data_IF_654275378344
#
_entry.id   IF_654275378344
#
_cell.length_a   1.000
_cell.length_b   1.000
_cell.length_c   1.000
_cell.angle_alpha   90.00
_cell.angle_beta   90.00
_cell.angle_gamma   90.00
#
_symmetry.space_group_name_H-M   'P 1'
#
loop_
_entity.id
_entity.type
_entity.pdbx_description
1 polymer ?
#
# COMPACT_ATOMS: atom_id res chain seq x y z
N UNK A 1 14.24 18.63 5.48
CA UNK A 1 12.92 18.45 6.66
C UNK A 1 12.69 17.13 7.14
N UNK A 2 12.63 17.08 8.45
CA UNK A 2 12.01 16.30 8.65
C UNK A 2 10.31 15.98 8.91
N UNK A 3 9.42 15.07 7.99
CA UNK A 3 8.09 15.20 8.18
C UNK A 3 7.61 14.94 9.45
N UNK A 4 6.98 15.96 9.95
CA UNK A 4 6.06 15.84 11.26
C UNK A 4 5.17 14.92 11.63
N UNK A 5 5.56 13.67 12.25
CA UNK A 5 4.97 12.71 12.73
C UNK A 5 3.58 12.75 13.35
N UNK A 6 3.37 13.58 13.50
CA UNK A 6 2.29 13.63 14.67
C UNK A 6 0.70 12.82 14.08
N UNK A 7 0.08 12.50 14.81
CA UNK A 7 -0.35 11.39 14.51
C UNK A 7 -1.09 10.22 14.29
N UNK A 8 0.08 9.40 13.81
CA UNK A 8 0.41 8.17 12.97
C UNK A 8 0.14 6.95 14.89
N UNK A 9 -0.73 6.31 14.72
CA UNK A 9 -1.09 5.21 15.70
C UNK A 9 -0.21 3.83 15.28
N UNK A 10 -0.10 2.98 15.54
CA UNK A 10 0.08 1.55 15.08
C UNK A 10 -1.64 0.81 14.69
N UNK A 11 -1.28 0.51 13.80
CA UNK A 11 -2.50 -0.48 13.39
C UNK A 11 -2.71 -1.52 14.64
N UNK A 12 -4.16 -1.49 14.08
CA UNK A 12 -4.49 -2.93 14.76
C UNK A 12 -6.15 -3.00 14.18
N UNK A 13 -6.43 -4.64 14.62
CA UNK A 13 -7.92 -4.79 13.32
C UNK A 13 -8.90 -4.51 13.51
N UNK A 14 -8.85 -3.40 14.41
CA UNK A 14 -10.21 -2.17 15.00
C UNK A 14 -10.01 -0.72 14.09
N UNK A 15 -8.94 -0.65 13.45
CA UNK A 15 -8.24 0.66 13.71
C UNK A 15 -7.84 0.51 12.25
N UNK A 16 -7.68 -0.40 11.03
CA UNK A 16 -8.05 -0.28 9.96
C UNK A 16 -8.96 0.26 9.09
N UNK A 17 -8.35 1.18 7.99
CA UNK A 17 -9.40 1.41 6.88
C UNK A 17 -10.42 0.32 6.60
N UNK A 18 -11.99 0.08 6.39
CA UNK A 18 -12.61 -0.88 5.51
C UNK A 18 -11.99 -0.65 4.21
N UNK A 19 -11.71 -2.00 3.67
CA UNK A 19 -11.51 -1.87 2.38
C UNK A 19 -12.59 -2.93 1.60
N UNK A 20 -13.62 -2.84 0.49
CA UNK A 20 -14.55 -3.49 0.31
C UNK A 20 -13.60 -4.31 -1.17
N UNK A 21 -13.94 -5.18 -2.03
CA UNK A 21 -13.75 -5.50 -3.32
C UNK A 21 -14.37 -4.87 -4.27
N UNK A 22 -14.76 -4.31 -4.24
CA UNK A 22 -15.51 -3.01 -5.30
C UNK A 22 -14.50 -2.25 -5.21
N UNK A 23 -14.06 -1.17 -4.43
CA UNK A 23 -12.73 -0.40 -4.10
C UNK A 23 -11.65 -0.58 -4.98
N UNK A 24 -11.19 -1.78 -4.05
CA UNK A 24 -9.72 -2.96 -5.07
C UNK A 24 -10.08 -2.75 -6.54
N UNK A 25 -11.24 -3.06 -6.79
CA UNK A 25 -11.54 -3.27 -8.82
C UNK A 25 -11.67 -2.10 -9.02
N UNK A 26 -11.75 -1.32 -8.39
CA UNK A 26 -12.01 0.24 -9.07
C UNK A 26 -10.73 0.62 -9.33
N UNK A 27 -10.38 0.60 -8.01
CA UNK A 27 -9.15 1.30 -8.09
C UNK A 27 -8.09 0.56 -9.05
N UNK A 28 -7.83 -0.81 -9.16
CA UNK A 28 -7.18 -1.04 -10.40
C UNK A 28 -7.84 -0.72 -11.77
N UNK A 29 -9.46 -0.78 -11.59
CA UNK A 29 -9.12 0.21 -13.43
C UNK A 29 -9.15 1.35 -13.56
N UNK A 30 -9.47 2.48 -12.48
CA UNK A 30 -8.66 3.33 -12.56
C UNK A 30 -7.03 3.79 -13.40
N UNK A 31 -6.06 3.29 -12.40
CA UNK A 31 -4.84 3.26 -12.47
C UNK A 31 -4.55 2.19 -13.81
N UNK A 32 -3.83 3.37 -14.70
CA UNK A 32 -3.16 2.66 -15.80
C UNK A 32 -1.69 1.94 -15.60
N UNK A 33 -1.23 2.25 -14.35
CA UNK A 33 -0.16 1.37 -14.16
C UNK A 33 0.06 -0.17 -13.70
N UNK A 34 -1.41 -0.51 -13.09
CA UNK A 34 -2.14 -1.45 -13.04
C UNK A 34 -2.96 -2.46 -14.11
N UNK A 35 -3.06 -1.37 -14.94
CA UNK A 35 -3.98 -2.18 -16.00
C UNK A 35 -3.10 -2.73 -16.90
N UNK A 36 -1.71 -2.91 -17.31
CA UNK A 36 -0.71 -3.39 -18.60
C UNK A 36 -0.90 -4.60 -18.15
N UNK A 37 -0.64 -5.14 -18.76
CA UNK A 37 -0.67 -6.33 -19.25
C UNK A 37 0.31 -7.22 -18.95
N UNK A 38 1.54 -6.81 -19.28
CA UNK A 38 2.84 -7.32 -17.52
C UNK A 38 2.91 -7.40 -16.96
N UNK A 39 2.33 -6.97 -16.03
CA UNK A 39 1.84 -6.82 -14.39
C UNK A 39 0.84 -7.63 -13.90
N UNK A 40 -0.18 -8.06 -14.92
CA UNK A 40 -0.94 -9.02 -14.91
C UNK A 40 -0.64 -10.36 -14.39
N UNK A 41 -0.34 -10.59 -12.98
CA UNK A 41 -0.85 -12.09 -12.39
C UNK A 41 0.50 -12.52 -11.50
N UNK A 42 1.42 -11.62 -11.72
CA UNK A 42 2.88 -12.09 -11.34
C UNK A 42 2.96 -11.89 -9.62
N UNK A 43 2.45 -10.68 -9.60
CA UNK A 43 2.47 -10.25 -7.97
C UNK A 43 0.74 -10.76 -7.17
N UNK A 44 -0.43 -11.24 -7.80
CA UNK A 44 -1.63 -11.78 -7.61
C UNK A 44 -1.30 -13.33 -6.99
N UNK A 45 -0.25 -13.93 -7.83
CA UNK A 45 -0.47 -15.54 -7.55
C UNK A 45 0.76 -15.70 -6.41
N UNK A 46 1.16 -14.19 -6.10
CA UNK A 46 2.27 -14.41 -4.54
C UNK A 46 1.30 -13.70 -3.66
N UNK A 47 0.71 -12.94 -3.74
CA UNK A 47 0.05 -12.71 -2.35
C UNK A 47 -1.24 -13.40 -2.24
N UNK A 48 -1.57 -14.32 -2.95
CA UNK A 48 -2.65 -16.00 -2.73
C UNK A 48 -1.77 -16.94 -1.84
N UNK A 49 -0.89 -16.98 -1.62
CA UNK A 49 0.18 -17.37 -1.10
C UNK A 49 -0.14 -17.54 0.52
N UNK A 50 -0.70 -18.46 1.60
CA UNK A 50 -0.94 -18.50 2.37
C UNK A 50 -0.13 -17.84 3.70
N UNK A 51 1.29 -18.22 3.74
CA UNK A 51 2.37 -17.82 3.80
C UNK A 51 2.57 -16.52 4.16
N UNK A 52 2.47 -15.99 2.76
CA UNK A 52 2.47 -14.45 2.73
C UNK A 52 2.47 -13.39 3.68
N UNK A 53 1.29 -13.52 4.14
CA UNK A 53 0.65 -12.48 4.43
C UNK A 53 0.83 -11.87 5.46
N UNK A 54 1.55 -13.19 6.88
CA UNK A 54 1.66 -12.13 8.36
C UNK A 54 3.35 -12.19 8.24
N UNK A 55 4.13 -13.15 7.90
CA UNK A 55 5.67 -13.23 7.39
C UNK A 55 6.30 -11.81 7.26
N UNK A 56 5.82 -11.36 6.27
CA UNK A 56 6.40 -10.22 5.57
C UNK A 56 5.41 -8.94 5.95
N UNK A 57 4.62 -8.73 6.41
CA UNK A 57 3.89 -7.59 7.36
C UNK A 57 4.93 -7.09 8.59
N UNK A 58 5.97 -5.93 8.27
CA UNK A 58 6.99 -5.91 9.72
C UNK A 58 6.29 -4.55 10.79
N UNK A 59 6.10 -3.77 9.91
CA UNK A 59 5.06 -2.75 11.06
C UNK A 59 3.84 -1.65 10.24
N UNK A 60 2.91 -1.63 10.52
CA UNK A 60 2.07 -0.77 10.04
C UNK A 60 1.36 0.40 11.29
N UNK A 61 1.74 1.87 10.75
CA UNK A 61 0.76 2.76 11.22
C UNK A 61 0.02 3.23 10.39
N UNK A 62 -1.33 4.15 11.24
CA UNK A 62 -2.57 4.41 10.53
C UNK A 62 -2.97 5.89 10.91
N UNK A 63 -3.21 6.82 10.02
CA UNK A 63 -3.47 8.23 11.12
C UNK A 63 -4.95 8.41 9.86
N UNK A 64 -5.90 8.61 11.02
CA UNK A 64 -6.86 9.37 10.22
C UNK A 64 -7.12 11.22 10.63
N UNK A 65 -7.45 11.74 9.18
CA UNK A 65 -7.66 13.14 9.00
C UNK A 65 -9.25 13.63 8.34
N UNK A 66 -10.14 13.49 9.65
CA UNK A 66 -11.85 13.53 8.72
C UNK A 66 -11.98 12.47 8.07
N UNK A 67 -12.24 12.49 6.63
CA UNK A 67 -12.72 11.27 6.17
C UNK A 67 -12.20 10.44 5.37
N UNK A 68 -10.36 10.86 5.58
CA UNK A 68 -9.10 10.69 4.97
C UNK A 68 -8.46 9.46 5.71
N UNK A 69 -8.36 8.44 5.44
CA UNK A 69 -7.47 7.69 6.40
C UNK A 69 -6.30 7.11 5.75
N UNK A 70 -4.71 7.20 6.13
CA UNK A 70 -3.60 7.23 5.52
C UNK A 70 -2.90 6.12 6.32
N UNK A 71 -2.52 4.91 5.70
CA UNK A 71 -1.85 3.65 6.29
C UNK A 71 -0.54 4.10 5.66
N UNK A 72 0.39 3.32 6.04
CA UNK A 72 1.79 3.06 6.05
C UNK A 72 2.29 2.02 6.72
N UNK A 73 2.96 1.15 5.40
CA UNK A 73 3.50 -0.51 5.95
C UNK A 73 4.86 -0.26 5.55
N UNK A 74 5.87 -1.30 6.88
CA UNK A 74 6.75 -1.64 5.99
C UNK A 74 6.25 -3.46 5.81
N UNK A 75 7.09 -3.65 4.56
CA UNK A 75 6.59 -5.01 4.16
C UNK A 75 8.41 -5.67 3.60
N UNK A 76 8.46 -6.36 4.64
CA UNK A 76 9.89 -7.83 4.00
C UNK A 76 9.71 -8.84 3.40
N UNK A 77 10.04 -8.65 2.16
CA UNK A 77 9.93 -9.83 0.96
C UNK A 77 10.61 -11.09 1.43
N UNK A 78 9.63 -11.88 1.96
CA UNK A 78 9.90 -13.06 2.87
C UNK A 78 10.92 -13.97 2.51
N UNK A 79 11.40 -14.21 0.98
CA UNK A 79 11.98 -15.31 0.25
C UNK A 79 13.59 -14.99 0.19
N UNK A 80 14.23 -13.82 0.59
CA UNK A 80 15.69 -13.19 0.48
C UNK A 80 15.89 -12.41 1.88
N UNK A 81 16.31 -13.22 2.45
CA UNK A 81 17.30 -12.87 4.06
C UNK A 81 18.27 -11.82 3.47
N UNK A 82 18.22 -11.36 2.53
CA UNK A 82 19.41 -10.07 2.11
C UNK A 82 18.72 -8.75 1.44
N UNK A 83 17.38 -9.09 1.42
CA UNK A 83 16.53 -7.66 0.86
C UNK A 83 16.06 -6.59 1.58
N UNK A 84 16.32 -5.43 1.63
CA UNK A 84 16.05 -4.21 2.58
C UNK A 84 14.25 -4.35 2.61
N UNK A 85 13.31 -4.36 3.72
CA UNK A 85 12.31 -3.69 4.08
C UNK A 85 11.78 -2.94 2.96
N UNK A 86 10.78 -2.44 2.29
CA UNK A 86 10.39 -1.64 1.43
C UNK A 86 9.05 -0.98 2.23
N UNK A 87 8.66 0.39 2.33
CA UNK A 87 8.11 0.59 2.83
C UNK A 87 7.20 1.42 1.57
N UNK A 88 5.50 1.05 1.96
CA UNK A 88 4.19 1.39 1.49
C UNK A 88 3.05 2.32 1.86
N UNK A 89 2.87 3.44 1.38
CA UNK A 89 1.47 4.07 2.13
C UNK A 89 0.33 3.94 1.27
N UNK A 90 -1.12 4.19 2.04
CA UNK A 90 -1.94 3.98 1.14
C UNK A 90 -2.99 5.14 1.88
N UNK A 91 -3.92 5.63 0.85
CA UNK A 91 -4.71 6.58 1.31
C UNK A 91 -5.97 6.36 1.19
N UNK A 92 -7.11 6.16 1.72
CA UNK A 92 -8.42 5.98 1.56
C UNK A 92 -9.48 6.58 1.90
N UNK A 93 -10.09 7.25 1.35
CA UNK A 93 -11.24 7.92 1.51
C UNK A 93 -12.63 7.48 2.11
N UNK A 94 -12.59 7.22 3.56
CA UNK A 94 -13.73 6.54 4.01
C UNK A 94 -14.94 6.74 3.80
N UNK A 95 -15.42 8.33 3.22
CA UNK A 95 -16.65 8.76 3.32
C UNK A 95 -17.43 8.16 2.20
N UNK A 96 -16.45 8.12 0.75
CA UNK A 96 -17.02 7.88 -0.55
C UNK A 96 -16.32 6.46 -1.04
N UNK A 97 -16.09 5.30 -0.49
CA UNK A 97 -15.16 3.97 -0.17
C UNK A 97 -14.10 4.06 -1.13
N UNK A 98 -13.35 5.17 -1.61
CA UNK A 98 -12.44 5.33 -2.70
C UNK A 98 -10.96 5.03 -1.98
N UNK A 99 -9.92 4.37 -2.37
CA UNK A 99 -8.29 4.07 -2.19
C UNK A 99 -8.43 5.40 -3.61
N UNK A 100 -7.29 6.48 -2.61
CA UNK A 100 -7.10 7.82 -3.46
C UNK A 100 -5.62 7.64 -4.21
N UNK A 101 -4.99 6.47 -3.58
CA UNK A 101 -3.62 6.03 -4.05
C UNK A 101 -3.01 4.84 -3.31
N UNK A 102 -2.36 4.10 -3.62
CA UNK A 102 -1.46 2.84 -3.00
C UNK A 102 0.38 3.20 -3.79
N UNK A 103 1.82 3.56 -2.68
CA UNK A 103 2.85 3.74 -3.49
C UNK A 103 3.78 3.18 -2.54
N UNK A 104 4.42 2.65 -2.97
CA UNK A 104 5.79 2.20 -2.97
C UNK A 104 7.05 3.25 -2.60
N UNK A 105 7.32 3.60 -1.32
CA UNK A 105 7.88 4.96 -1.22
C UNK A 105 9.43 4.39 -1.63
N UNK A 106 10.07 3.03 -1.64
CA UNK A 106 11.41 2.58 -1.83
C UNK A 106 11.53 1.98 -3.10
N UNK A 107 10.70 2.05 -4.04
CA UNK A 107 10.90 2.01 -5.30
C UNK A 107 11.98 2.67 -6.34
N UNK A 108 13.16 2.14 -6.70
CA UNK A 108 14.13 2.72 -7.59
C UNK A 108 13.33 2.90 -8.68
N UNK A 109 12.19 2.82 -8.94
CA UNK A 109 11.42 2.46 -10.43
C UNK A 109 10.40 4.25 -10.18
N UNK A 110 10.43 5.31 -9.19
CA UNK A 110 10.48 6.43 -9.45
C UNK A 110 11.23 6.88 -10.25
N UNK A 111 11.57 7.14 -11.27
CA UNK A 111 12.36 7.78 -12.08
C UNK A 111 12.66 7.93 -13.41
N UNK A 112 11.03 7.87 -13.46
CA UNK A 112 10.15 8.46 -15.06
C UNK A 112 9.17 8.77 -14.53
N UNK A 113 8.82 10.80 -14.70
CA UNK A 113 8.30 11.09 -14.83
C UNK A 113 8.68 12.57 -13.73
N UNK A 114 9.51 13.07 -14.53
CA UNK A 114 9.35 15.19 -13.39
C UNK A 114 10.31 15.11 -14.67
N UNK A 115 10.01 15.11 -16.23
CA UNK A 115 10.77 15.92 -17.05
C UNK A 115 9.63 15.90 -18.33
N UNK A 116 9.80 17.08 -18.14
CA UNK A 116 8.60 18.01 -19.61
C UNK A 116 7.15 17.63 -19.25
#
# INVERSE_FOLDING_TARGET
>A
MARNITGFVKAQSDNLPKLNVLMVADFFSENEFFNVAETRGVKAKRAEDKDYGDAAVGYVEVKREGNFCQVRGKICPEHRVNNKPYSVSMLVNEEIDKVEYVRCEDCAAVSITDDL
#
